data_IF_012033184913
#
_entry.id   IF_012033184913
#
_cell.length_a   1.000
_cell.length_b   1.000
_cell.length_c   1.000
_cell.angle_alpha   90.00
_cell.angle_beta   90.00
_cell.angle_gamma   90.00
#
_symmetry.space_group_name_H-M   'P 1'
#
loop_
_entity.id
_entity.type
_entity.pdbx_description
1 polymer ?
#
# COMPACT_ATOMS: atom_id res chain seq x y z
N UNK A 1 -1.17 -55.63 -63.27
CA UNK A 1 -1.59 -54.38 -63.08
C UNK A 1 -1.06 -54.08 -61.65
N UNK A 2 -0.30 -52.99 -62.31
CA UNK A 2 0.47 -52.02 -60.77
C UNK A 2 -0.59 -51.19 -60.37
N UNK A 3 -1.01 -51.11 -59.36
CA UNK A 3 -1.58 -49.55 -59.02
C UNK A 3 -0.39 -48.61 -57.91
N UNK A 4 -0.19 -47.54 -58.76
CA UNK A 4 0.32 -46.55 -57.88
C UNK A 4 -0.46 -46.04 -57.20
N UNK A 5 -0.34 -45.45 -55.90
CA UNK A 5 -0.59 -44.43 -54.82
C UNK A 5 0.42 -43.45 -55.08
N UNK A 6 -0.22 -42.61 -54.94
CA UNK A 6 0.50 -40.99 -55.03
C UNK A 6 0.29 -40.22 -53.61
N UNK A 7 1.29 -40.35 -52.62
CA UNK A 7 1.14 -39.71 -51.40
C UNK A 7 1.25 -37.95 -51.64
N UNK A 8 -0.34 -37.56 -51.42
CA UNK A 8 -0.42 -36.52 -51.65
C UNK A 8 0.44 -35.60 -50.31
N UNK A 9 1.40 -35.01 -49.78
CA UNK A 9 1.73 -34.03 -48.89
C UNK A 9 1.74 -32.45 -48.41
N UNK A 10 0.06 -32.46 -47.58
CA UNK A 10 -0.25 -31.42 -47.00
C UNK A 10 1.12 -30.74 -45.72
N UNK A 11 1.34 -29.46 -46.67
CA UNK A 11 1.69 -28.83 -45.83
C UNK A 11 0.86 -28.10 -44.50
N UNK A 12 1.19 -28.19 -43.63
CA UNK A 12 0.59 -28.05 -42.62
C UNK A 12 1.22 -26.51 -42.12
N UNK A 13 0.42 -25.31 -42.41
CA UNK A 13 1.51 -23.97 -41.75
C UNK A 13 1.23 -24.20 -40.65
N UNK A 14 1.82 -24.22 -39.76
CA UNK A 14 1.49 -23.93 -38.20
C UNK A 14 1.90 -22.02 -37.91
N UNK A 15 0.77 -21.32 -38.13
CA UNK A 15 0.69 -19.95 -37.74
C UNK A 15 1.29 -19.61 -36.02
N UNK A 16 2.19 -19.79 -35.84
CA UNK A 16 3.03 -19.80 -34.53
C UNK A 16 2.16 -18.06 -34.08
N UNK A 17 1.25 -18.05 -33.53
CA UNK A 17 1.10 -16.75 -32.53
C UNK A 17 2.30 -16.58 -31.55
N UNK A 18 2.63 -15.46 -31.31
CA UNK A 18 3.62 -15.07 -30.33
C UNK A 18 3.11 -15.33 -28.90
N UNK A 19 2.70 -16.63 -28.34
CA UNK A 19 2.14 -16.21 -26.96
C UNK A 19 3.18 -15.09 -26.30
N UNK A 20 2.47 -13.56 -26.20
CA UNK A 20 3.04 -12.50 -25.33
C UNK A 20 2.46 -13.23 -24.03
N UNK A 21 3.84 -13.76 -23.32
CA UNK A 21 3.99 -14.24 -21.81
C UNK A 21 3.28 -12.70 -21.52
N UNK A 22 2.27 -12.57 -20.85
CA UNK A 22 2.32 -11.18 -19.74
C UNK A 22 2.88 -11.58 -18.33
N UNK A 23 3.81 -11.07 -18.29
CA UNK A 23 4.56 -11.15 -17.14
C UNK A 23 3.09 -10.73 -16.15
N UNK A 24 2.67 -11.16 -15.58
CA UNK A 24 1.81 -11.17 -14.00
C UNK A 24 2.59 -10.53 -13.41
N UNK A 25 2.28 -9.26 -12.58
CA UNK A 25 3.26 -8.14 -11.70
C UNK A 25 2.93 -9.05 -10.75
N UNK A 26 4.54 -8.87 -10.02
CA UNK A 26 5.13 -10.01 -9.04
C UNK A 26 4.03 -9.69 -7.69
N UNK A 27 3.75 -10.26 -7.00
CA UNK A 27 2.51 -10.17 -5.91
C UNK A 27 3.28 -9.43 -4.85
N UNK A 28 2.55 -8.03 -4.67
CA UNK A 28 3.23 -6.95 -3.85
C UNK A 28 3.39 -7.34 -2.73
N UNK A 29 4.15 -8.23 -2.19
CA UNK A 29 4.26 -8.49 -0.53
C UNK A 29 5.68 -8.29 -0.18
N UNK A 30 5.44 -8.06 1.31
CA UNK A 30 6.96 -7.23 1.81
C UNK A 30 6.96 -9.03 3.30
N UNK A 31 8.29 -9.50 3.42
CA UNK A 31 8.66 -10.50 4.30
C UNK A 31 8.95 -9.53 5.16
N UNK A 32 8.64 -9.76 7.12
CA UNK A 32 8.99 -9.59 7.91
C UNK A 32 9.69 -10.50 8.56
N UNK A 33 10.88 -10.35 8.94
CA UNK A 33 11.20 -11.56 10.08
C UNK A 33 12.72 -11.76 9.54
N UNK A 34 13.25 -12.80 10.47
CA UNK A 34 14.64 -13.77 10.43
C UNK A 34 15.72 -13.62 9.13
N UNK A 35 15.14 -13.72 8.05
CA UNK A 35 16.00 -13.84 7.05
C UNK A 35 16.71 -12.05 6.83
N UNK A 36 15.48 -11.44 7.29
CA UNK A 36 15.90 -9.60 7.09
C UNK A 36 15.60 -9.33 8.68
N UNK A 37 16.30 -8.57 9.31
CA UNK A 37 15.97 -8.15 10.97
C UNK A 37 14.94 -7.02 10.54
N UNK A 38 14.41 -7.16 11.72
CA UNK A 38 13.64 -5.63 11.74
C UNK A 38 14.21 -4.70 11.62
N UNK A 39 15.46 -4.37 11.63
CA UNK A 39 16.14 -2.76 10.58
C UNK A 39 15.96 -3.02 9.84
N UNK A 40 15.72 -3.78 8.82
CA UNK A 40 15.45 -3.58 7.59
C UNK A 40 14.12 -3.20 6.56
N UNK A 41 13.33 -2.98 7.86
CA UNK A 41 12.33 -1.52 7.89
C UNK A 41 12.68 -0.29 7.85
N UNK A 42 13.95 -0.01 8.71
CA UNK A 42 14.67 1.07 8.39
C UNK A 42 14.91 1.64 7.21
N UNK A 43 14.85 0.54 5.98
CA UNK A 43 15.61 1.04 4.28
C UNK A 43 14.25 1.52 4.16
N UNK A 44 12.76 1.21 4.31
CA UNK A 44 11.98 1.39 3.86
C UNK A 44 10.93 3.00 3.46
N UNK A 45 11.50 3.54 2.73
CA UNK A 45 11.27 4.83 2.62
C UNK A 45 9.54 5.30 2.60
N UNK A 46 8.90 6.10 2.95
CA UNK A 46 7.92 6.72 2.71
C UNK A 46 8.13 8.08 1.88
N UNK A 47 7.67 8.47 0.82
CA UNK A 47 7.75 9.42 0.10
C UNK A 47 6.54 10.18 -0.35
N UNK A 48 6.14 11.74 -0.41
CA UNK A 48 5.24 12.27 -1.18
C UNK A 48 5.02 11.93 -2.41
N UNK A 49 3.95 12.55 -3.46
CA UNK A 49 4.24 12.10 -4.83
C UNK A 49 4.97 13.77 -5.61
N UNK A 50 5.79 14.84 -4.53
CA UNK A 50 6.30 15.81 -4.83
C UNK A 50 8.26 15.37 -4.97
N UNK A 51 7.82 13.65 -4.83
CA UNK A 51 9.16 12.94 -4.50
C UNK A 51 10.37 13.65 -3.35
N UNK A 52 9.65 14.26 -2.05
CA UNK A 52 9.85 14.60 -0.67
C UNK A 52 10.09 13.82 0.23
N UNK A 53 10.97 13.04 0.99
CA UNK A 53 11.29 12.45 1.72
C UNK A 53 10.29 12.49 3.00
N UNK A 54 9.28 11.92 3.20
CA UNK A 54 8.28 11.83 4.52
C UNK A 54 9.01 11.17 6.36
N UNK A 55 9.64 9.92 5.43
CA UNK A 55 10.22 8.89 6.60
C UNK A 55 10.52 7.99 6.23
N UNK A 56 10.48 6.99 7.21
CA UNK A 56 10.54 5.57 6.82
C UNK A 56 9.65 5.21 7.98
N UNK A 57 9.42 3.54 7.21
CA UNK A 57 8.95 2.67 8.05
C UNK A 57 9.90 2.33 9.26
N UNK A 58 9.13 2.08 10.53
CA UNK A 58 9.66 1.68 11.90
C UNK A 58 8.90 0.62 12.13
N UNK A 59 7.16 0.29 12.44
CA UNK A 59 6.66 -0.64 12.76
C UNK A 59 4.96 -0.92 12.11
N UNK A 60 4.76 -1.91 12.24
CA UNK A 60 3.34 -2.08 11.76
C UNK A 60 2.60 -2.37 12.92
N UNK A 61 1.17 -2.02 13.04
CA UNK A 61 -0.16 -2.38 13.70
C UNK A 61 -0.97 -3.73 13.31
N UNK A 62 -0.53 -4.51 13.81
CA UNK A 62 -1.33 -5.95 13.25
C UNK A 62 -2.37 -6.58 13.99
N UNK A 63 -3.73 -6.71 13.35
CA UNK A 63 -4.82 -6.99 14.12
C UNK A 63 -4.68 -8.59 13.22
N UNK A 64 -4.04 -9.55 14.28
CA UNK A 64 -3.92 -10.95 13.64
C UNK A 64 -5.36 -11.96 13.50
N UNK A 65 -6.74 -11.56 14.44
CA UNK A 65 -8.11 -11.86 14.28
C UNK A 65 -8.53 -11.48 13.13
N UNK A 66 -8.51 -10.60 12.63
CA UNK A 66 -9.26 -10.09 11.12
C UNK A 66 -7.99 -10.22 10.08
N UNK A 67 -6.57 -10.56 10.52
CA UNK A 67 -5.77 -10.38 9.28
C UNK A 67 -5.60 -9.51 9.17
N UNK A 68 -5.22 -8.26 9.18
CA UNK A 68 -5.20 -6.97 8.62
C UNK A 68 -4.09 -5.92 9.72
N UNK A 69 -3.16 -5.75 8.47
CA UNK A 69 -2.43 -4.38 9.28
C UNK A 69 -3.41 -3.11 8.80
N UNK A 70 -3.50 -2.68 10.79
CA UNK A 70 -4.12 -1.72 11.17
C UNK A 70 -3.47 -0.32 10.77
N UNK A 71 -2.27 0.25 10.90
CA UNK A 71 -1.41 1.14 10.64
C UNK A 71 -0.16 0.97 10.40
N UNK A 72 0.55 1.58 9.60
CA UNK A 72 1.88 1.51 9.49
C UNK A 72 2.60 2.69 9.98
N UNK A 73 3.42 2.45 11.15
CA UNK A 73 4.27 3.49 11.92
C UNK A 73 5.45 3.66 11.04
N UNK A 74 5.25 5.06 10.86
CA UNK A 74 6.40 5.76 10.02
C UNK A 74 6.89 7.32 11.14
N UNK A 75 8.63 6.94 11.32
CA UNK A 75 9.23 7.65 11.93
C UNK A 75 9.54 9.26 10.74
N UNK A 76 9.30 9.93 11.01
CA UNK A 76 9.18 11.57 10.43
C UNK A 76 11.07 11.61 10.03
N UNK A 77 11.34 11.94 8.76
CA UNK A 77 12.61 12.09 8.43
C UNK A 77 12.85 13.81 9.02
N UNK A 78 14.58 13.86 9.16
CA UNK A 78 14.74 14.83 9.80
C UNK A 78 14.65 16.53 9.10
N UNK A 79 14.47 16.32 8.07
CA UNK A 79 14.59 17.65 7.01
C UNK A 79 13.50 17.99 7.36
N UNK A 80 12.19 17.45 7.70
CA UNK A 80 10.77 18.12 7.99
C UNK A 80 10.66 18.49 9.37
N UNK A 81 11.58 18.99 10.04
CA UNK A 81 12.19 19.96 11.58
C UNK A 81 11.06 19.15 12.78
N UNK A 82 10.48 18.28 12.53
CA UNK A 82 9.92 17.39 13.83
C UNK A 82 10.49 15.62 14.10
N UNK A 83 11.79 15.60 14.22
CA UNK A 83 12.70 14.83 14.35
C UNK A 83 12.40 13.95 15.13
N UNK A 84 12.62 12.57 14.76
CA UNK A 84 11.71 11.31 15.73
C UNK A 84 10.12 11.18 16.08
N UNK A 85 9.33 12.00 15.24
CA UNK A 85 7.79 11.96 15.45
C UNK A 85 7.39 10.48 14.72
N UNK A 86 6.49 9.77 15.76
CA UNK A 86 6.13 8.60 14.70
C UNK A 86 4.80 9.24 14.22
N UNK A 87 4.30 8.79 12.95
CA UNK A 87 2.99 8.90 12.67
C UNK A 87 2.62 7.69 12.49
N UNK A 88 1.32 7.63 12.89
CA UNK A 88 0.11 6.03 12.05
C UNK A 88 -0.38 6.94 10.72
N UNK A 89 0.13 5.94 9.59
CA UNK A 89 -0.10 5.95 8.35
C UNK A 89 -1.25 4.55 8.14
N UNK A 90 -2.24 4.86 7.39
CA UNK A 90 -3.32 3.69 6.87
C UNK A 90 -2.96 3.57 5.83
N UNK A 91 -2.90 1.80 5.88
CA UNK A 91 -1.96 0.76 5.00
C UNK A 91 -2.37 1.29 3.49
N UNK A 92 -3.47 1.76 3.04
CA UNK A 92 -4.26 2.32 2.08
C UNK A 92 -4.21 3.12 1.47
N UNK A 93 -3.27 4.07 2.28
CA UNK A 93 -3.03 5.41 1.82
C UNK A 93 -2.03 5.47 0.49
N UNK A 94 -0.76 4.17 1.31
CA UNK A 94 0.56 3.77 0.51
C UNK A 94 0.41 3.44 -0.47
N UNK A 95 0.82 3.67 -1.41
CA UNK A 95 1.52 3.00 -3.02
C UNK A 95 2.97 2.89 -3.07
N UNK A 96 2.75 1.35 -3.37
CA UNK A 96 4.16 0.19 -3.59
C UNK A 96 5.27 1.04 -5.05
N UNK A 97 6.69 1.32 -4.35
CA UNK A 97 6.85 1.50 -6.01
C UNK A 97 7.92 -0.35 -5.78
N UNK A 98 8.05 -0.55 -6.59
CA UNK A 98 8.64 -2.41 -7.12
C UNK A 98 10.04 -2.38 -7.22
N UNK A 99 10.19 -1.29 -7.71
CA UNK A 99 11.54 -0.76 -8.26
C UNK A 99 12.48 -0.03 -7.41
N UNK A 100 12.44 0.64 -6.38
CA UNK A 100 12.89 1.08 -5.32
C UNK A 100 12.71 1.36 -3.99
N UNK A 101 12.19 -0.03 -3.57
CA UNK A 101 11.70 -0.33 -2.00
C UNK A 101 11.05 1.05 -1.16
N UNK A 102 10.54 1.72 -2.15
CA UNK A 102 9.63 2.74 -1.86
C UNK A 102 7.78 3.02 -1.57
N UNK A 103 7.17 3.58 -1.24
CA UNK A 103 6.29 3.84 -0.55
C UNK A 103 5.70 5.04 -0.89
N UNK A 104 4.97 5.76 -1.60
CA UNK A 104 4.09 6.81 -2.04
C UNK A 104 3.23 7.16 -1.28
N UNK A 105 3.36 8.33 -0.84
CA UNK A 105 2.10 9.15 0.02
C UNK A 105 1.40 10.27 -0.71
N UNK A 106 -0.02 10.36 -0.73
CA UNK A 106 -0.35 11.70 -1.60
C UNK A 106 -0.65 12.55 -0.10
N UNK A 107 0.05 13.15 0.18
CA UNK A 107 -0.19 14.06 0.95
C UNK A 107 1.33 15.50 0.98
N UNK A 108 1.03 16.77 1.12
CA UNK A 108 2.04 17.29 1.46
C UNK A 108 2.82 17.18 2.66
N UNK A 109 4.19 17.84 2.62
CA UNK A 109 4.58 17.63 3.82
C UNK A 109 4.02 18.27 5.30
N UNK A 110 3.40 19.61 4.79
CA UNK A 110 2.25 20.28 6.22
C UNK A 110 1.49 19.59 6.68
N UNK A 111 0.88 18.55 5.99
CA UNK A 111 -0.02 17.63 6.51
C UNK A 111 0.15 16.15 7.17
N UNK A 112 1.42 15.91 7.08
CA UNK A 112 2.36 14.58 7.56
C UNK A 112 2.77 15.28 8.69
N UNK A 113 3.14 16.74 8.71
CA UNK A 113 4.12 17.50 9.95
C UNK A 113 2.95 17.39 11.13
N UNK A 114 1.58 17.86 10.49
CA UNK A 114 0.33 18.33 11.23
C UNK A 114 -0.40 16.36 11.82
N UNK A 115 0.00 15.87 11.50
CA UNK A 115 -0.94 14.41 11.65
C UNK A 115 -0.27 13.93 13.26
N UNK A 116 -0.89 13.38 13.88
CA UNK A 116 -0.90 13.46 15.59
C UNK A 116 0.49 12.34 15.37
N UNK A 117 1.07 12.52 17.00
CA UNK A 117 2.11 11.82 17.03
C UNK A 117 1.74 10.69 17.52
N UNK A 118 2.38 9.63 17.39
CA UNK A 118 1.99 8.34 18.46
C UNK A 118 3.04 8.21 19.38
N UNK A 119 2.45 8.03 20.58
CA UNK A 119 3.62 7.38 21.48
C UNK A 119 3.52 6.40 21.75
N UNK A 120 4.69 5.10 21.77
CA UNK A 120 4.66 4.03 21.38
C UNK A 120 4.68 3.15 22.98
N UNK A 121 4.98 3.82 24.07
CA UNK A 121 4.96 3.95 25.94
C UNK A 121 3.21 3.28 25.89
N UNK A 122 2.54 4.31 24.87
CA UNK A 122 0.92 4.26 25.07
C UNK A 122 0.20 3.21 24.51
N UNK A 123 0.96 2.23 24.03
CA UNK A 123 0.76 1.33 22.49
C UNK A 123 -0.69 0.98 23.10
N UNK A 124 -1.28 0.44 24.32
CA UNK A 124 -2.36 -0.57 25.01
C UNK A 124 -3.49 0.56 25.43
N UNK A 125 -3.57 2.03 24.96
CA UNK A 125 -4.26 2.62 25.94
C UNK A 125 -5.53 2.51 25.48
N UNK A 126 -6.98 2.96 26.27
CA UNK A 126 -8.04 2.80 25.97
C UNK A 126 -7.97 3.90 24.66
N UNK A 127 -9.21 3.85 23.91
CA UNK A 127 -9.75 4.77 23.42
C UNK A 127 -8.31 4.73 21.38
N UNK A 128 -7.84 3.54 21.28
CA UNK A 128 -6.90 3.03 20.26
C UNK A 128 -7.98 3.22 19.23
N UNK A 129 -8.61 2.75 19.00
CA UNK A 129 -9.59 2.45 17.72
C UNK A 129 -10.14 4.04 17.38
N UNK A 130 -10.40 4.63 18.45
CA UNK A 130 -10.64 6.38 18.07
C UNK A 130 -8.94 7.04 17.55
N UNK A 131 -8.14 6.90 17.91
CA UNK A 131 -6.72 7.39 17.39
C UNK A 131 -6.64 7.21 16.20
N UNK A 132 -6.71 5.49 16.00
CA UNK A 132 -6.54 5.10 14.50
C UNK A 132 -7.28 5.53 13.48
N UNK A 133 -8.95 6.46 13.73
CA UNK A 133 -9.88 6.49 13.18
C UNK A 133 -9.37 8.03 12.29
N UNK A 134 -8.65 8.59 13.41
CA UNK A 134 -8.53 10.02 13.48
C UNK A 134 -7.45 9.94 12.36
N UNK A 135 -6.57 9.45 12.53
CA UNK A 135 -5.46 9.38 11.48
C UNK A 135 -5.85 8.55 9.79
N UNK A 136 -6.56 7.78 9.91
CA UNK A 136 -7.09 7.63 8.65
C UNK A 136 -7.83 8.29 8.13
N UNK A 137 -8.62 9.48 9.00
CA UNK A 137 -9.40 10.63 8.12
C UNK A 137 -8.30 11.94 7.63
N UNK A 138 -6.94 11.89 8.51
CA UNK A 138 -6.21 12.85 7.66
C UNK A 138 -5.48 12.39 6.89
N UNK A 139 -5.52 10.86 6.66
CA UNK A 139 -4.75 10.72 4.91
C UNK A 139 -5.79 10.15 4.31
N UNK A 140 -7.23 10.74 4.57
CA UNK A 140 -8.16 10.53 3.50
C UNK A 140 -8.51 9.66 3.37
N UNK A 141 -8.65 8.55 4.61
CA UNK A 141 -9.28 7.27 4.65
C UNK A 141 -10.03 6.88 5.47
N UNK A 142 -11.32 5.92 4.87
CA UNK A 142 -12.63 5.79 6.26
C UNK A 142 -11.98 4.28 6.91
N UNK A 143 -12.07 4.77 8.06
CA UNK A 143 -11.92 3.44 9.03
C UNK A 143 -12.54 1.70 8.77
N UNK A 144 -11.84 0.93 8.44
CA UNK A 144 -12.97 -0.20 8.25
C UNK A 144 -13.52 -0.74 8.97
N UNK A 145 -12.90 -0.25 10.48
CA UNK A 145 -13.85 -0.72 11.74
C UNK A 145 -14.29 0.02 12.37
N UNK A 146 -15.14 -0.50 13.48
CA UNK A 146 -15.33 0.26 14.07
C UNK A 146 -15.26 1.17 15.09
N UNK A 147 -15.22 2.41 15.63
CA UNK A 147 -15.14 3.27 16.84
C UNK A 147 -15.28 2.84 17.89
N UNK A 148 -14.76 3.17 18.82
CA UNK A 148 -15.45 2.94 20.31
C UNK A 148 -16.60 3.71 20.73
N UNK A 149 -16.90 2.57 21.03
CA UNK A 149 -18.86 2.63 21.91
C UNK A 149 -19.60 3.42 20.40
N UNK A 150 -18.93 2.89 19.17
CA UNK A 150 -20.29 2.94 17.64
C UNK A 150 -20.50 1.68 17.34
N UNK A 151 -22.03 1.81 17.24
CA UNK A 151 -22.34 0.49 16.58
C UNK A 151 -22.43 0.64 14.95
N UNK A 152 -22.62 -0.28 14.48
CA UNK A 152 -22.46 -0.46 12.82
C UNK A 152 -24.08 0.17 12.21
N UNK A 153 -23.62 1.09 11.26
CA UNK A 153 -25.07 1.12 10.79
C UNK A 153 -25.42 0.79 10.09
N UNK A 154 -27.24 0.20 9.93
CA UNK A 154 -27.54 -0.95 9.30
C UNK A 154 -27.56 -0.05 7.52
N UNK A 155 -26.94 1.16 7.43
CA UNK A 155 -27.53 1.31 5.83
C UNK A 155 -25.91 1.89 5.07
N UNK A 156 -24.63 1.28 6.51
CA UNK A 156 -23.59 1.41 5.36
C UNK A 156 -23.22 0.38 4.49
N UNK A 157 -22.74 0.90 3.21
CA UNK A 157 -22.33 0.13 2.00
C UNK A 157 -21.57 -1.34 2.15
N UNK A 158 -21.11 -1.48 3.36
CA UNK A 158 -19.90 -2.14 3.99
C UNK A 158 -20.18 -2.54 5.56
N UNK A 159 -20.16 -3.40 6.03
CA UNK A 159 -19.79 -3.62 7.25
C UNK A 159 -18.79 -3.84 8.19
N UNK A 160 -18.88 -2.73 9.02
CA UNK A 160 -17.53 -2.36 10.13
C UNK A 160 -17.39 -3.74 10.61
N UNK A 161 -16.54 -4.07 10.83
CA UNK A 161 -15.65 -4.97 12.01
C UNK A 161 -14.86 -4.06 12.95
N UNK A 162 -15.79 -5.26 14.60
CA UNK A 162 -14.85 -4.44 15.21
C UNK A 162 -13.33 -4.64 15.50
N UNK A 163 -12.41 -3.52 15.62
CA UNK A 163 -10.83 -3.74 15.91
C UNK A 163 -10.59 -4.88 16.73
N UNK A 164 -10.06 -6.22 16.54
CA UNK A 164 -9.60 -7.20 17.48
C UNK A 164 -8.33 -6.42 18.58
N UNK A 165 -7.57 -7.38 18.85
CA UNK A 165 -6.38 -6.43 19.96
C UNK A 165 -5.53 -6.79 18.73
N UNK A 166 -4.98 -5.18 18.81
CA UNK A 166 -3.93 -5.23 17.57
C UNK A 166 -2.47 -4.97 18.34
N UNK A 167 -1.19 -5.40 18.20
CA UNK A 167 -0.03 -5.25 18.88
C UNK A 167 1.12 -5.00 17.68
N UNK A 168 1.99 -4.42 17.47
CA UNK A 168 2.97 -4.33 16.93
C UNK A 168 3.45 -5.35 16.33
N UNK A 169 3.79 -5.46 14.86
CA UNK A 169 4.27 -6.25 14.09
C UNK A 169 6.07 -7.01 14.64
N UNK A 170 7.06 -6.36 15.22
CA UNK A 170 8.08 -6.36 16.24
C UNK A 170 7.75 -7.49 17.39
N UNK A 171 6.87 -7.14 18.04
CA UNK A 171 6.09 -7.56 19.04
C UNK A 171 5.72 -9.55 18.89
N UNK A 172 5.21 -9.11 17.74
CA UNK A 172 4.74 -10.88 17.40
C UNK A 172 5.68 -11.29 16.76
N UNK A 173 6.77 -10.82 16.55
CA UNK A 173 8.05 -11.78 15.56
C UNK A 173 8.40 -12.59 17.46
N UNK A 174 9.19 -13.69 17.10
CA UNK A 174 9.49 -14.69 18.33
C UNK A 174 8.94 -15.51 19.46
N UNK A 175 7.70 -14.38 18.91
CA UNK A 175 6.35 -15.60 19.79
C UNK A 175 6.22 -17.21 20.03
N UNK A 176 6.18 -17.59 21.37
CA UNK A 176 5.71 -19.09 21.04
C UNK A 176 4.56 -19.30 20.55
N UNK A 177 4.43 -20.04 19.14
CA UNK A 177 3.07 -21.01 19.46
C UNK A 177 2.61 -22.28 19.67
N UNK A 178 1.51 -22.47 20.31
CA UNK A 178 1.18 -23.34 20.73
C UNK A 178 -0.26 -23.93 20.27
N UNK A 179 -0.64 -24.82 20.05
CA UNK A 179 -2.20 -25.57 19.75
C UNK A 179 -3.02 -25.48 20.73
N UNK A 180 -4.54 -25.33 21.02
CA UNK A 180 -5.34 -25.78 21.76
C UNK A 180 -5.34 -26.46 23.00
N UNK A 181 -4.09 -27.55 22.48
CA UNK A 181 -4.19 -28.60 23.50
C UNK A 181 -2.63 -28.02 24.42
N UNK A 182 -2.02 -26.92 24.34
CA UNK A 182 -0.90 -26.32 24.79
C UNK A 182 0.69 -26.86 24.55
N UNK A 183 0.59 -28.05 23.38
CA UNK A 183 1.01 -28.30 22.75
C UNK A 183 2.25 -27.25 21.93
N UNK A 184 3.78 -27.12 22.10
CA UNK A 184 4.18 -26.29 21.58
C UNK A 184 4.32 -26.14 20.05
N UNK A 185 4.01 -25.90 19.18
CA UNK A 185 4.00 -25.83 17.58
C UNK A 185 5.67 -25.12 17.11
N UNK A 186 5.77 -24.06 17.65
CA UNK A 186 7.02 -23.26 17.34
C UNK A 186 7.10 -21.80 17.80
N UNK A 187 7.92 -21.10 17.07
CA UNK A 187 8.14 -19.40 17.35
C UNK A 187 7.74 -18.94 16.14
N UNK A 188 7.10 -17.66 16.15
CA UNK A 188 6.64 -16.56 14.68
C UNK A 188 8.12 -16.25 14.34
N UNK A 189 8.65 -16.55 13.06
CA UNK A 189 9.82 -16.28 12.71
C UNK A 189 9.77 -15.40 11.44
N UNK A 190 8.87 -15.37 10.56
CA UNK A 190 8.55 -13.79 10.26
C UNK A 190 6.90 -13.74 9.64
N UNK A 191 6.66 -12.85 8.94
CA UNK A 191 5.10 -12.64 8.46
C UNK A 191 5.51 -12.41 6.98
N UNK A 192 4.89 -12.42 5.83
CA UNK A 192 4.48 -12.05 4.66
C UNK A 192 3.22 -11.21 4.79
N UNK A 193 3.56 -10.06 3.97
CA UNK A 193 2.54 -8.79 4.49
C UNK A 193 2.20 -8.21 2.98
N UNK A 194 0.94 -8.03 2.65
CA UNK A 194 0.53 -6.74 1.51
C UNK A 194 0.32 -5.33 2.12
N UNK A 195 1.52 -4.70 2.49
CA UNK A 195 1.17 -3.22 3.09
C UNK A 195 0.10 -2.86 2.39
N UNK A 196 -0.02 -2.36 1.49
CA UNK A 196 -0.70 -1.48 0.88
C UNK A 196 -2.44 -1.85 0.62
N UNK A 197 -2.45 -3.16 0.90
CA UNK A 197 -3.99 -4.08 0.75
C UNK A 197 -4.52 -4.08 2.26
N UNK A 198 -3.34 -3.75 3.28
CA UNK A 198 -3.38 -3.53 4.55
C UNK A 198 -4.09 -5.52 5.29
N UNK A 199 -3.27 -6.04 4.69
CA UNK A 199 -3.49 -7.87 4.82
C UNK A 199 -2.01 -8.29 5.16
N UNK A 200 -2.09 -9.33 5.95
CA UNK A 200 -0.98 -10.24 6.47
C UNK A 200 -1.40 -11.86 5.55
N UNK A 201 -1.07 -11.67 4.93
CA UNK A 201 -0.63 -12.83 3.74
C UNK A 201 -0.80 -14.15 4.92
N UNK A 202 0.41 -14.55 5.00
CA UNK A 202 1.27 -15.42 6.07
C UNK A 202 1.72 -15.14 7.04
N UNK A 203 1.51 -15.91 8.20
CA UNK A 203 2.90 -16.42 9.21
C UNK A 203 3.69 -17.31 9.42
N UNK A 204 4.89 -17.07 9.18
CA UNK A 204 5.93 -18.52 8.98
C UNK A 204 6.27 -18.85 10.39
N UNK A 205 6.11 -20.00 11.08
CA UNK A 205 6.75 -20.55 12.29
C UNK A 205 7.47 -21.53 11.47
N UNK A 206 8.40 -21.16 13.16
CA UNK A 206 9.89 -22.14 13.09
C UNK A 206 9.89 -23.37 14.44
N UNK A 207 10.04 -24.37 13.95
CA UNK A 207 9.58 -25.70 14.80
C UNK A 207 10.67 -25.70 15.63
N UNK A 208 10.28 -26.18 16.74
CA UNK A 208 11.12 -26.08 17.66
C UNK A 208 12.53 -27.13 17.58
N UNK A 209 13.73 -26.50 17.83
CA UNK A 209 14.85 -27.29 17.67
C UNK A 209 15.32 -28.09 15.97
N UNK A 210 14.39 -27.30 15.20
CA UNK A 210 14.58 -27.79 13.51
C UNK A 210 14.22 -26.47 12.89
N UNK A 211 15.68 -25.75 12.68
CA UNK A 211 15.41 -24.73 11.63
C UNK A 211 15.54 -24.43 10.45
N UNK A 212 15.04 -26.25 9.85
CA UNK A 212 14.90 -26.62 8.56
C UNK A 212 13.73 -26.50 8.23
N UNK A 213 12.70 -26.80 8.97
CA UNK A 213 11.39 -26.93 9.49
C UNK A 213 10.47 -25.66 9.47
N UNK A 214 9.73 -25.02 8.69
CA UNK A 214 9.27 -23.82 8.30
C UNK A 214 7.43 -23.98 7.97
N UNK A 215 6.58 -23.90 8.97
CA UNK A 215 4.90 -24.11 8.80
C UNK A 215 4.72 -22.60 8.47
N UNK A 216 4.06 -22.43 7.17
CA UNK A 216 3.18 -21.31 6.88
C UNK A 216 1.55 -21.41 7.28
N UNK A 217 1.15 -20.53 8.66
CA UNK A 217 0.26 -20.47 9.00
C UNK A 217 -0.86 -19.07 8.20
N UNK A 218 -1.83 -19.53 8.31
CA UNK A 218 -2.74 -18.22 8.03
C UNK A 218 -3.16 -17.36 9.08
N UNK A 219 -3.23 -15.89 9.17
CA UNK A 219 -3.00 -15.53 10.48
C UNK A 219 -4.27 -15.34 11.16
N UNK A 220 -5.61 -15.50 10.22
CA UNK A 220 -6.83 -16.03 10.91
C UNK A 220 -6.98 -17.07 12.02
N UNK A 221 -5.26 -17.90 11.19
CA UNK A 221 -6.05 -19.35 12.56
C UNK A 221 -5.01 -18.98 13.68
N UNK A 222 -4.20 -18.08 13.61
CA UNK A 222 -3.70 -17.79 15.04
C UNK A 222 -4.32 -16.36 16.33
N UNK A 223 -4.49 -16.88 17.11
CA UNK A 223 -4.92 -15.35 18.31
C UNK A 223 -3.98 -15.40 19.28
N UNK A 224 -3.70 -14.09 20.00
CA UNK A 224 -2.89 -14.41 21.30
C UNK A 224 -4.09 -15.15 22.15
N UNK A 225 -2.61 -15.75 23.19
CA UNK A 225 -3.41 -16.11 24.25
C UNK A 225 -4.01 -15.76 25.73
N UNK A 226 -3.78 -15.97 26.57
CA UNK A 226 -4.97 -14.42 27.83
C UNK A 226 -4.14 -13.88 27.96
N UNK A 227 -2.18 -14.16 28.27
CA UNK A 227 -1.69 -13.11 28.95
C UNK A 227 -0.92 -12.29 27.89
N UNK A 228 -1.33 -13.02 26.23
CA UNK A 228 -0.74 -12.33 25.39
C UNK A 228 0.85 -12.48 25.23
N UNK A 229 1.56 -13.25 25.68
CA UNK A 229 2.84 -13.81 25.77
C UNK A 229 3.24 -14.69 24.91
N UNK A 230 2.08 -15.36 23.95
CA UNK A 230 2.12 -16.13 23.13
C UNK A 230 0.95 -16.43 21.89
N UNK A 231 0.83 -17.06 21.19
CA UNK A 231 0.26 -17.18 19.96
C UNK A 231 -0.73 -18.90 20.49
N UNK A 232 -2.05 -18.71 20.14
CA UNK A 232 -2.54 -20.09 20.24
C UNK A 232 -3.34 -20.40 18.26
N UNK A 233 -2.89 -21.43 18.09
CA UNK A 233 -3.18 -21.89 16.81
C UNK A 233 -4.28 -22.93 16.82
N UNK A 234 -5.52 -22.64 16.25
CA UNK A 234 -6.84 -23.10 15.82
C UNK A 234 -6.36 -24.05 14.51
N UNK A 235 -6.63 -25.42 15.05
CA UNK A 235 -6.17 -26.30 13.57
C UNK A 235 -7.20 -26.63 12.88
N UNK A 236 -7.99 -26.12 12.97
CA UNK A 236 -9.42 -26.62 12.51
C UNK A 236 -9.39 -25.26 11.13
N UNK A 237 -8.96 -24.34 11.03
CA UNK A 237 -8.87 -23.00 10.07
C UNK A 237 -7.47 -23.23 9.38
N UNK A 238 -6.66 -24.23 9.56
CA UNK A 238 -5.38 -24.89 8.13
C UNK A 238 -6.34 -25.34 7.67
N UNK A 239 -7.29 -25.93 7.31
CA UNK A 239 -7.96 -26.67 6.36
C UNK A 239 -7.96 -26.13 5.06
N UNK A 240 -8.12 -24.75 5.05
CA UNK A 240 -8.22 -23.37 4.43
C UNK A 240 -7.08 -23.07 3.59
N UNK A 241 -5.97 -23.84 4.13
CA UNK A 241 -5.17 -23.41 3.73
C UNK A 241 -4.50 -24.50 2.44
N UNK A 242 -5.19 -25.26 2.31
CA UNK A 242 -4.39 -26.06 0.79
C UNK A 242 -5.73 -25.80 -0.17
N UNK A 243 -6.51 -24.78 -0.59
CA UNK A 243 -7.59 -24.34 -1.53
C UNK A 243 -5.81 -23.35 -2.18
N UNK A 244 -6.00 -22.98 -3.08
CA UNK A 244 -4.74 -22.51 -3.74
C UNK A 244 -4.54 -20.73 -2.97
N UNK A 245 -3.97 -21.00 -2.20
CA UNK A 245 -4.07 -19.90 -1.43
C UNK A 245 -4.11 -18.35 -2.07
N UNK A 246 -4.90 -17.73 -2.24
CA UNK A 246 -5.51 -16.51 -3.32
C UNK A 246 -4.36 -16.75 -4.44
N UNK A 247 -4.84 -17.89 -5.83
CA UNK A 247 -4.66 -16.89 -6.90
C UNK A 247 -5.15 -15.63 -6.84
N UNK A 248 -4.66 -14.77 -6.58
CA UNK A 248 -4.84 -13.35 -6.33
C UNK A 248 -5.25 -13.32 -7.88
N UNK A 249 -6.16 -13.69 -8.63
CA UNK A 249 -6.77 -12.89 -10.01
C UNK A 249 -7.04 -11.72 -9.20
N UNK A 250 -5.95 -10.90 -9.81
CA UNK A 250 -6.08 -9.47 -9.22
C UNK A 250 -7.20 -9.35 -10.74
N UNK A 251 -8.55 -9.00 -10.49
CA UNK A 251 -9.11 -8.57 -11.57
C UNK A 251 -8.14 -8.32 -12.57
N UNK A 252 -7.99 -8.36 -13.68
CA UNK A 252 -7.42 -8.33 -14.63
C UNK A 252 -7.53 -6.33 -14.46
N UNK A 253 -6.81 -5.40 -14.45
CA UNK A 253 -6.73 -4.37 -13.97
C UNK A 253 -7.79 -3.44 -15.64
N UNK A 254 -8.96 -3.46 -14.49
CA UNK A 254 -9.80 -2.86 -15.91
C UNK A 254 -11.23 -3.76 -15.66
N UNK A 255 -11.58 -4.67 -14.60
CA UNK A 255 -12.81 -5.50 -15.01
C UNK A 255 -13.38 -5.91 -13.81
N UNK A 256 -12.74 -5.41 -12.57
CA UNK A 256 -13.82 -5.45 -11.67
C UNK A 256 -13.99 -3.52 -11.35
N UNK A 257 -14.26 -3.11 -11.58
CA UNK A 257 -14.71 -1.64 -10.59
C UNK A 257 -14.59 -1.63 -9.23
N UNK A 258 -13.36 -1.42 -8.45
CA UNK A 258 -13.09 -0.88 -7.17
C UNK A 258 -14.45 0.28 -7.02
N UNK A 259 -15.18 -0.35 -6.57
CA UNK A 259 -16.46 0.76 -6.31
C UNK A 259 -15.67 2.05 -6.19
N UNK A 260 -16.38 3.02 -7.08
CA UNK A 260 -15.75 4.32 -6.55
C UNK A 260 -15.58 4.42 -5.06
N UNK A 261 -16.12 3.54 -3.88
CA UNK A 261 -16.11 3.96 -2.67
C UNK A 261 -15.08 3.51 -2.29
N UNK A 262 -13.70 2.85 -2.60
CA UNK A 262 -13.07 1.94 -2.52
C UNK A 262 -11.61 2.83 -2.98
N UNK A 263 -11.71 4.24 -4.30
CA UNK A 263 -10.69 5.14 -4.17
C UNK A 263 -10.42 5.82 -3.42
N UNK A 264 -9.18 6.10 -3.21
CA UNK A 264 -8.54 6.92 -2.18
C UNK A 264 -9.70 8.11 -2.24
N UNK A 265 -9.88 8.54 -1.10
CA UNK A 265 -10.86 9.58 -0.77
C UNK A 265 -10.35 10.80 -0.08
N UNK A 266 -8.63 11.31 -0.07
CA UNK A 266 -7.99 12.08 0.12
C UNK A 266 -9.37 13.11 0.36
N UNK A 267 -8.77 14.31 1.75
CA UNK A 267 -9.66 15.23 1.81
C UNK A 267 -9.84 15.92 0.58
N UNK A 268 -10.65 16.27 -0.26
CA UNK A 268 -11.34 16.49 -1.29
C UNK A 268 -11.48 18.16 -0.76
N UNK A 269 -10.58 18.87 -0.81
CA UNK A 269 -10.55 20.30 -1.28
C UNK A 269 -11.84 20.65 -2.58
N UNK A 270 -12.43 21.18 -2.62
CA UNK A 270 -13.63 21.12 -3.90
C UNK A 270 -12.43 21.42 -5.24
N UNK A 271 -10.90 22.16 -5.13
CA UNK A 271 -10.63 22.16 -5.77
C UNK A 271 -9.13 21.27 -5.64
N UNK A 272 -9.10 19.41 -5.73
CA UNK A 272 -7.96 18.90 -5.66
C UNK A 272 -8.09 18.12 -7.30
N UNK A 273 -6.87 17.62 -7.69
CA UNK A 273 -7.26 17.33 -9.00
C UNK A 273 -7.21 15.38 -8.70
N UNK A 274 -8.07 14.72 -9.38
CA UNK A 274 -8.58 13.55 -9.35
C UNK A 274 -7.15 12.93 -9.61
N UNK A 275 -6.45 12.05 -8.54
CA UNK A 275 -5.44 10.79 -8.92
C UNK A 275 -5.45 9.38 -8.94
N UNK A 276 -5.09 9.33 -10.10
CA UNK A 276 -5.37 7.45 -10.59
C UNK A 276 -4.17 6.70 -9.16
N UNK A 277 -5.21 5.65 -9.06
CA UNK A 277 -4.54 4.71 -7.63
C UNK A 277 -3.36 3.82 -8.20
N UNK A 278 -3.94 3.65 -9.78
CA UNK A 278 -2.99 2.64 -10.52
C UNK A 278 -1.05 2.91 -9.95
N UNK A 279 -0.09 1.89 -10.27
CA UNK A 279 1.05 1.93 -9.88
C UNK A 279 1.73 3.05 -11.01
N UNK A 280 1.26 2.88 -12.71
CA UNK A 280 1.97 3.53 -13.42
C UNK A 280 1.20 5.12 -13.13
N UNK A 281 -0.09 5.32 -12.98
CA UNK A 281 -0.28 6.65 -12.85
C UNK A 281 0.33 7.75 -11.49
N UNK A 282 0.58 6.65 -10.44
CA UNK A 282 1.34 7.65 -9.47
C UNK A 282 2.87 7.81 -10.17
N UNK A 283 3.23 6.59 -10.46
CA UNK A 283 4.86 6.99 -11.13
C UNK A 283 5.16 7.75 -12.14
N UNK A 284 4.09 7.45 -12.95
CA UNK A 284 4.21 9.13 -13.86
C UNK A 284 3.86 10.29 -13.40
N UNK A 285 3.20 10.74 -12.63
CA UNK A 285 2.70 12.12 -11.38
C UNK A 285 3.87 12.05 -10.54
N UNK A 286 5.01 11.27 -10.29
CA UNK A 286 5.72 11.46 -9.59
C UNK A 286 7.30 12.02 -10.24
N UNK A 287 7.35 11.61 -11.32
CA UNK A 287 8.33 11.72 -12.36
C UNK A 287 7.94 12.76 -13.25
N UNK A 288 7.09 13.94 -13.47
CA UNK A 288 6.63 14.94 -14.04
C UNK A 288 7.19 15.84 -12.74
N UNK A 289 7.10 15.57 -11.48
CA UNK A 289 7.42 16.79 -10.36
C UNK A 289 8.41 16.66 -10.05
N UNK A 290 9.32 15.11 -10.48
CA UNK A 290 11.07 14.93 -10.24
C UNK A 290 11.44 15.96 -11.01
N UNK A 291 11.35 15.53 -12.79
CA UNK A 291 11.78 16.81 -13.81
C UNK A 291 11.72 18.11 -13.72
N UNK A 292 10.38 18.45 -13.27
CA UNK A 292 9.86 19.61 -13.03
C UNK A 292 10.80 20.29 -12.04
N UNK A 293 10.93 19.69 -10.64
CA UNK A 293 11.86 20.19 -9.64
C UNK A 293 13.70 20.27 -10.19
N UNK A 294 13.73 19.35 -11.35
CA UNK A 294 15.18 18.89 -11.60
C UNK A 294 15.55 20.26 -12.51
N UNK A 295 14.32 20.75 -13.00
CA UNK A 295 14.11 21.47 -14.17
C UNK A 295 14.52 23.07 -13.40
N UNK A 296 14.60 23.45 -11.80
CA UNK A 296 14.70 24.32 -10.95
C UNK A 296 13.40 25.11 -11.32
N UNK A 297 12.62 25.01 -11.76
CA UNK A 297 11.02 25.38 -11.78
C UNK A 297 10.27 25.52 -10.90
N UNK A 298 10.02 26.87 -10.17
CA UNK A 298 9.31 26.76 -9.05
C UNK A 298 7.83 26.11 -9.06
N UNK A 299 7.73 25.66 -8.65
CA UNK A 299 6.19 24.50 -9.01
C UNK A 299 5.47 24.49 -7.66
N UNK A 300 5.90 25.26 -6.58
CA UNK A 300 5.00 25.92 -5.43
C UNK A 300 3.41 25.40 -5.30
N UNK A 301 3.11 26.34 -6.47
CA UNK A 301 1.79 26.40 -6.00
C UNK A 301 1.34 25.49 -8.08
N UNK A 302 2.09 24.34 -8.63
CA UNK A 302 1.77 23.66 -9.35
C UNK A 302 1.08 22.03 -8.60
N UNK A 303 0.17 21.96 -8.96
CA UNK A 303 -0.49 20.03 -8.88
C UNK A 303 -0.41 19.35 -10.11
N UNK A 304 0.66 18.63 -10.21
CA UNK A 304 0.49 17.35 -11.00
C UNK A 304 -0.62 16.31 -10.53
N UNK A 305 -1.55 15.91 -11.63
CA UNK A 305 -2.09 14.28 -11.21
C UNK A 305 -2.36 13.84 -12.60
N UNK A 306 -2.20 12.78 -12.19
CA UNK A 306 -2.43 11.55 -13.40
C UNK A 306 -3.44 10.54 -13.16
N UNK A 307 -4.66 10.58 -14.22
CA UNK A 307 -5.92 9.26 -14.03
C UNK A 307 -5.96 8.91 -15.15
N UNK A 308 -5.40 7.35 -15.46
CA UNK A 308 -6.10 6.43 -16.31
C UNK A 308 -4.67 7.10 -17.67
N UNK A 309 -3.85 7.48 -17.37
CA UNK A 309 -3.04 7.65 -18.27
C UNK A 309 -2.52 9.05 -18.92
N UNK A 310 -3.81 10.09 -18.31
CA UNK A 310 -4.35 10.97 -18.37
C UNK A 310 -3.54 12.20 -17.28
N UNK A 311 -2.74 13.34 -17.83
CA UNK A 311 -1.83 14.21 -17.00
C UNK A 311 -2.99 15.45 -16.81
N UNK A 312 -2.89 15.71 -15.76
CA UNK A 312 -3.35 17.24 -15.59
C UNK A 312 -2.55 18.11 -14.62
N UNK A 313 -2.61 19.23 -15.36
CA UNK A 313 -1.36 20.35 -14.71
C UNK A 313 -2.63 21.63 -14.36
N UNK A 314 -2.22 21.87 -13.26
CA UNK A 314 -3.15 23.00 -12.44
C UNK A 314 -2.40 23.91 -11.25
N UNK A 315 -2.70 24.93 -11.47
CA UNK A 315 -2.16 26.19 -10.37
C UNK A 315 -1.67 27.38 -11.23
N UNK A 316 -0.65 27.74 -10.82
CA UNK A 316 -0.13 29.10 -11.13
C UNK A 316 1.19 29.00 -11.35
N UNK A 317 1.90 29.61 -11.79
CA UNK A 317 3.34 30.29 -12.43
C UNK A 317 3.65 31.69 -12.32
N UNK A 318 4.68 32.05 -12.11
CA UNK A 318 5.24 33.58 -12.22
C UNK A 318 5.17 33.81 -14.01
N UNK A 319 5.65 33.02 -14.92
CA UNK A 319 5.94 33.14 -16.64
C UNK A 319 5.64 32.16 -17.21
N UNK A 320 5.01 32.78 -18.66
CA UNK A 320 4.97 32.06 -19.38
C UNK A 320 5.84 30.73 -20.37
N UNK A 321 7.20 31.46 -19.58
CA UNK A 321 8.52 30.74 -19.79
C UNK A 321 7.89 29.28 -18.86
N UNK A 322 7.77 29.26 -17.72
CA UNK A 322 7.80 28.07 -16.72
C UNK A 322 6.37 27.55 -17.06
N UNK A 323 4.95 27.96 -17.60
CA UNK A 323 4.38 27.44 -17.94
C UNK A 323 4.67 26.60 -18.91
N UNK A 324 5.35 26.75 -20.28
CA UNK A 324 5.39 26.31 -21.33
C UNK A 324 6.68 25.14 -20.78
N UNK A 325 7.27 25.34 -19.96
CA UNK A 325 8.07 24.27 -19.66
C UNK A 325 7.77 23.05 -19.07
N UNK A 326 6.92 23.17 -17.64
CA UNK A 326 5.87 22.65 -17.43
C UNK A 326 5.38 21.71 -17.93
N UNK A 327 4.70 22.27 -18.83
CA UNK A 327 4.09 21.32 -20.42
C UNK A 327 4.91 20.66 -21.17
N UNK A 328 5.75 21.15 -21.64
CA UNK A 328 6.73 20.52 -22.35
C UNK A 328 7.22 19.02 -21.37
N UNK A 329 7.59 18.91 -20.12
CA UNK A 329 8.06 17.93 -19.01
C UNK A 329 7.00 16.98 -19.20
N UNK A 330 5.72 17.34 -19.11
CA UNK A 330 4.33 16.67 -19.14
C UNK A 330 4.51 15.51 -20.43
N UNK A 331 4.44 16.39 -21.47
CA UNK A 331 4.54 15.80 -22.34
C UNK A 331 5.91 15.08 -22.94
N UNK A 332 7.03 15.04 -22.97
CA UNK A 332 7.74 13.94 -22.78
C UNK A 332 7.96 12.86 -22.22
N UNK A 333 7.38 12.74 -20.87
CA UNK A 333 6.76 12.16 -20.05
C UNK A 333 5.33 11.21 -20.25
N UNK A 334 4.64 11.87 -21.13
CA UNK A 334 3.45 11.08 -21.76
C UNK A 334 3.05 11.41 -23.67
N UNK A 335 2.38 11.05 -23.76
CA UNK A 335 2.03 11.76 -24.89
C UNK A 335 1.10 13.14 -24.98
N UNK A 336 1.32 14.13 -26.35
CA UNK A 336 1.16 15.99 -26.28
C UNK A 336 -0.81 14.87 -25.90
N UNK A 337 -1.64 14.61 -26.50
CA UNK A 337 -2.89 14.34 -26.60
C UNK A 337 -3.67 13.86 -24.70
N UNK A 338 -2.23 13.55 -24.21
CA UNK A 338 -2.83 12.76 -22.66
C UNK A 338 -2.60 13.93 -21.81
N UNK A 339 -1.92 15.30 -22.15
CA UNK A 339 -2.04 16.58 -21.20
C UNK A 339 -2.51 17.61 -21.17
N UNK A 340 -3.50 17.68 -20.09
CA UNK A 340 -4.19 19.15 -20.07
C UNK A 340 -3.54 19.91 -18.80
N UNK A 341 -2.92 21.08 -19.97
CA UNK A 341 -2.17 22.13 -19.17
C UNK A 341 -3.14 23.25 -18.65
N UNK A 342 -3.50 23.51 -17.77
CA UNK A 342 -5.05 24.25 -17.09
C UNK A 342 -3.85 25.35 -16.43
N UNK A 343 -2.67 25.03 -16.13
CA UNK A 343 -1.74 26.42 -15.57
C UNK A 343 -1.49 27.87 -15.90
N UNK A 344 -2.07 28.47 -14.93
CA UNK A 344 -2.45 30.22 -15.48
C UNK A 344 -0.89 30.77 -15.13
N UNK A 345 -0.85 31.89 -15.75
CA UNK A 345 0.65 33.06 -15.59
C UNK A 345 -0.01 33.89 -14.36
N UNK A 346 0.68 34.49 -13.58
CA UNK A 346 0.51 35.45 -12.36
C UNK A 346 -0.13 35.14 -11.17
N UNK A 347 -0.43 35.25 -9.84
CA UNK A 347 -1.05 34.77 -9.05
C UNK A 347 -2.49 35.18 -9.08
N UNK A 348 -3.79 34.25 -9.03
CA UNK A 348 -4.88 34.33 -9.13
C UNK A 348 -4.98 35.53 -8.07
N UNK A 349 -5.56 36.93 -8.37
CA UNK A 349 -6.12 37.34 -7.61
C UNK A 349 -7.56 37.01 -6.81
N UNK A 350 -7.49 36.97 -5.82
CA UNK A 350 -8.50 36.28 -4.66
C UNK A 350 -9.84 37.51 -4.90
N UNK A 351 -10.67 37.18 -4.91
CA UNK A 351 -11.64 37.84 -5.06
C UNK A 351 -12.15 38.49 -3.61
N UNK A 352 -12.65 39.49 -2.99
CA UNK A 352 -13.06 39.58 -1.69
C UNK A 352 -13.76 39.67 -1.40
#
# INVERSE_FOLDING_TARGET
MKLKITHLAGAILAVGFPLSIWAQPEPSHERFGAEKPVNEFNRVRIKNFQDEDLGRIIDLGIDLVNGRIVEVLVVSDSSLGVDGKIVAVPPHALVRDPSNEVYWLNVSTEVFKSAPAIDLSKWLDSGRSDRVAAAYRIFGQEPYFLEEGKTASPTASRPKVALGYVERSSKILDLPVSNLQNQKFGNVWSMNLDIPRGRILDIIVLAPGNFKTKSVIPAMALSFNSTRDGLLLDDSKMEFADEPRYVFIEPAFGQRGYSKEESFQGPRTADALEQGESYRDVDRTVRINKDIRAAKIDNANVQVATMNGRVTLRGWVGTDEDKRRIGEIAILDSRLELVDNQITVGKPVTAN
#
